data_IF_821280957511
#
_entry.id   IF_821280957511
#
_cell.length_a   1.000
_cell.length_b   1.000
_cell.length_c   1.000
_cell.angle_alpha   90.00
_cell.angle_beta   90.00
_cell.angle_gamma   90.00
#
_symmetry.space_group_name_H-M   'P 1'
#
loop_
_entity.id
_entity.type
_entity.pdbx_description
1 polymer ?
#
# COMPACT_ATOMS: atom_id res chain seq x y z
N UNK A 1 -13.21 16.53 1.66
CA UNK A 1 -14.39 16.44 1.39
C UNK A 1 -14.46 18.07 0.68
N UNK A 2 -14.08 19.31 1.39
CA UNK A 2 -13.54 20.71 0.44
C UNK A 2 -12.57 20.98 -0.20
N UNK A 3 -11.87 19.94 -0.58
CA UNK A 3 -10.82 19.74 -1.13
C UNK A 3 -10.67 19.50 -3.28
N UNK A 4 -12.25 18.96 -2.85
CA UNK A 4 -12.42 17.66 -4.39
C UNK A 4 -11.80 16.41 -4.54
N UNK A 5 -11.17 16.25 -3.56
CA UNK A 5 -10.45 15.20 -3.76
C UNK A 5 -11.06 13.77 -4.71
N UNK A 6 -10.33 12.84 -5.07
CA UNK A 6 -10.91 11.97 -6.47
C UNK A 6 -11.25 10.92 -5.36
N UNK A 7 -10.77 10.41 -4.30
CA UNK A 7 -11.43 9.60 -3.66
C UNK A 7 -10.83 9.41 -2.01
N UNK A 8 -10.84 8.60 -1.06
CA UNK A 8 -10.62 8.71 0.10
C UNK A 8 -10.62 7.43 0.56
N UNK A 9 -9.32 6.73 0.61
CA UNK A 9 -8.65 5.27 1.22
C UNK A 9 -9.16 5.19 1.93
N UNK A 10 -9.99 4.08 3.08
CA UNK A 10 -10.82 4.08 4.45
C UNK A 10 -10.16 2.24 4.71
N UNK A 11 -9.53 2.54 5.81
CA UNK A 11 -8.51 1.46 6.59
C UNK A 11 -9.23 0.97 7.55
N UNK A 12 -10.83 1.45 7.78
CA UNK A 12 -11.30 0.86 8.98
C UNK A 12 -13.22 0.63 8.81
N UNK A 13 -13.92 -0.20 9.42
CA UNK A 13 -15.11 0.07 9.25
C UNK A 13 -15.69 1.05 9.74
N UNK A 14 -15.16 1.77 11.23
CA UNK A 14 -15.33 2.71 11.98
C UNK A 14 -14.59 4.20 11.24
N UNK A 15 -13.76 3.80 10.27
CA UNK A 15 -13.24 5.09 9.55
C UNK A 15 -14.62 5.83 8.32
N UNK A 16 -15.16 4.41 7.83
CA UNK A 16 -16.28 4.24 7.00
C UNK A 16 -17.78 4.91 7.48
N UNK A 17 -18.05 4.50 8.74
CA UNK A 17 -18.90 5.27 9.28
C UNK A 17 -18.68 6.91 9.72
N UNK A 18 -17.55 6.84 10.57
CA UNK A 18 -17.28 8.62 10.76
C UNK A 18 -17.15 9.40 9.20
N UNK A 19 -16.70 8.74 8.11
CA UNK A 19 -16.43 9.32 6.61
C UNK A 19 -17.98 9.54 6.39
N UNK A 20 -18.61 8.58 6.42
CA UNK A 20 -20.15 8.83 6.16
C UNK A 20 -20.96 9.70 6.83
N UNK A 21 -20.68 9.87 7.96
CA UNK A 21 -21.09 11.00 8.60
C UNK A 21 -20.76 12.22 8.64
N UNK A 22 -19.62 12.31 8.38
CA UNK A 22 -18.88 13.69 8.16
C UNK A 22 -19.66 14.25 6.63
N UNK A 23 -20.16 13.55 5.83
CA UNK A 23 -20.24 13.66 4.08
C UNK A 23 -21.82 14.04 4.29
N UNK A 24 -22.55 13.01 5.10
CA UNK A 24 -23.66 13.18 5.24
C UNK A 24 -23.94 15.03 6.01
N UNK A 25 -23.29 15.03 7.34
CA UNK A 25 -23.06 16.61 7.89
C UNK A 25 -22.61 17.82 7.16
N UNK A 26 -21.96 17.66 5.65
CA UNK A 26 -21.73 18.60 4.58
C UNK A 26 -22.95 18.43 3.91
N UNK A 27 -24.14 17.42 3.61
CA UNK A 27 -24.68 17.47 2.63
C UNK A 27 -23.81 17.40 0.99
N UNK A 28 -22.90 16.22 1.23
CA UNK A 28 -21.76 15.67 0.14
C UNK A 28 -21.89 14.17 -0.30
N UNK A 29 -21.91 13.93 -1.20
CA UNK A 29 -21.78 12.52 -1.16
C UNK A 29 -20.08 12.12 -1.78
N UNK A 30 -19.66 11.38 -1.08
CA UNK A 30 -18.32 11.30 -1.43
C UNK A 30 -17.77 10.11 -1.94
N UNK A 31 -16.96 9.84 -3.11
CA UNK A 31 -15.90 8.87 -3.34
C UNK A 31 -15.21 8.34 -2.43
N UNK A 32 -14.93 6.80 -2.16
CA UNK A 32 -14.37 6.04 -1.00
C UNK A 32 -13.48 4.79 -1.87
N UNK A 33 -12.47 4.69 -1.51
CA UNK A 33 -11.84 3.23 -1.89
C UNK A 33 -11.85 2.52 -0.34
N UNK A 34 -11.59 1.37 -0.57
CA UNK A 34 -11.53 0.08 0.70
C UNK A 34 -10.11 -0.40 0.75
N UNK A 35 -9.09 0.14 1.71
CA UNK A 35 -7.70 -0.57 1.56
C UNK A 35 -8.11 -2.14 2.44
N UNK A 36 -7.83 -2.96 1.42
CA UNK A 36 -7.91 -4.44 2.58
C UNK A 36 -6.48 -4.67 2.36
N UNK A 37 -6.34 -5.97 3.47
CA UNK A 37 -5.34 -6.35 4.10
C UNK A 37 -5.51 -7.96 3.44
N UNK A 38 -4.70 -8.06 2.22
CA UNK A 38 -4.87 -9.22 1.28
C UNK A 38 -3.96 -10.81 2.28
N UNK A 39 -3.70 -10.63 3.42
CA UNK A 39 -3.10 -11.21 4.43
C UNK A 39 -1.62 -12.27 2.98
N UNK A 40 -0.99 -11.51 2.86
CA UNK A 40 0.59 -11.67 1.96
C UNK A 40 1.80 -11.30 2.72
N UNK A 41 2.81 -12.67 3.39
CA UNK A 41 3.94 -12.46 3.67
C UNK A 41 4.26 -11.23 2.29
N UNK A 42 5.06 -9.87 2.35
CA UNK A 42 5.80 -9.47 1.64
C UNK A 42 7.28 -9.71 1.55
N UNK A 43 7.57 -11.07 2.43
CA UNK A 43 9.14 -11.43 2.90
C UNK A 43 10.22 -9.91 3.16
N UNK A 44 9.34 -8.85 3.53
CA UNK A 44 10.29 -7.93 3.93
C UNK A 44 10.43 -8.04 5.42
N UNK A 45 11.38 -7.14 6.00
CA UNK A 45 11.63 -6.48 7.82
C UNK A 45 10.18 -6.88 8.14
N UNK A 46 10.21 -7.31 9.55
CA UNK A 46 8.86 -6.95 10.29
C UNK A 46 8.46 -5.20 10.21
N UNK A 47 9.44 -4.53 10.49
CA UNK A 47 8.77 -2.93 10.75
C UNK A 47 8.56 -2.08 9.60
N UNK A 48 8.74 -2.86 8.36
CA UNK A 48 7.60 -2.41 6.73
C UNK A 48 6.98 -3.73 6.31
N UNK A 49 6.68 -4.46 7.10
CA UNK A 49 5.77 -5.28 6.83
C UNK A 49 4.31 -4.46 7.16
N UNK A 50 3.43 -4.92 5.79
CA UNK A 50 1.94 -3.97 6.23
C UNK A 50 0.63 -4.58 5.94
N UNK A 51 1.47 -6.56 5.23
CA UNK A 51 0.23 -7.40 4.35
C UNK A 51 -0.08 -8.23 4.83
N UNK A 52 0.42 -8.88 6.10
CA UNK A 52 0.48 -9.88 6.79
C UNK A 52 -1.02 -10.03 8.41
N UNK A 53 -1.60 -10.73 8.14
CA UNK A 53 -3.06 -11.22 9.29
C UNK A 53 -2.98 -10.66 10.20
N UNK A 54 -1.57 -10.20 10.99
CA UNK A 54 -1.74 -9.37 11.97
C UNK A 54 -0.97 -7.78 12.19
N UNK A 55 -0.84 -7.64 10.93
CA UNK A 55 -0.63 -6.23 10.49
C UNK A 55 -1.63 -5.33 10.53
N UNK A 56 -1.78 -3.97 11.57
CA UNK A 56 -2.10 -3.33 11.64
C UNK A 56 -3.29 -2.23 10.50
N UNK A 57 -3.06 -2.82 9.14
CA UNK A 57 -3.29 -2.01 7.95
C UNK A 57 -4.46 -2.74 7.26
N UNK A 58 -5.45 -1.78 6.63
CA UNK A 58 -6.74 -2.15 5.89
C UNK A 58 -7.36 -2.73 6.63
N UNK A 59 -8.58 -3.45 6.05
CA UNK A 59 -9.75 -4.45 6.30
C UNK A 59 -9.47 -5.32 6.13
N UNK A 60 -9.26 -6.51 6.48
CA UNK A 60 -9.25 -7.99 6.62
C UNK A 60 -10.33 -8.37 5.86
N UNK A 61 -9.76 -9.34 4.38
CA UNK A 61 -10.86 -9.92 3.61
C UNK A 61 -11.84 -11.15 4.40
N UNK A 62 -11.71 -11.47 5.55
CA UNK A 62 -12.95 -12.42 6.70
C UNK A 62 -13.73 -10.79 7.43
N UNK A 63 -13.80 -9.79 7.13
CA UNK A 63 -14.50 -9.07 7.66
C UNK A 63 -15.57 -8.48 6.57
N UNK A 64 -14.98 -9.23 5.49
CA UNK A 64 -16.35 -8.36 3.95
C UNK A 64 -17.89 -8.41 4.37
N UNK A 65 -18.16 -9.44 5.16
CA UNK A 65 -19.81 -9.94 5.30
C UNK A 65 -20.13 -8.18 5.72
N UNK A 66 -19.04 -7.85 7.26
CA UNK A 66 -19.61 -6.81 8.05
C UNK A 66 -19.29 -5.46 7.41
N UNK A 67 -18.15 -5.51 6.16
CA UNK A 67 -18.09 -4.08 5.59
C UNK A 67 -19.08 -3.66 4.67
N UNK A 68 -19.83 -4.83 3.76
CA UNK A 68 -20.83 -4.56 3.17
C UNK A 68 -22.19 -4.24 3.55
N UNK A 69 -22.45 -4.58 4.99
CA UNK A 69 -23.63 -4.54 6.29
C UNK A 69 -23.78 -2.58 5.93
N UNK A 70 -22.55 -2.21 6.37
CA UNK A 70 -22.24 -1.05 6.90
C UNK A 70 -22.03 -0.50 5.74
N UNK A 71 -21.31 -0.92 4.46
CA UNK A 71 -21.61 -0.04 3.08
C UNK A 71 -23.19 0.22 2.65
N UNK A 72 -24.34 -0.68 2.74
CA UNK A 72 -25.37 -0.68 2.38
C UNK A 72 -26.20 0.45 3.40
N UNK A 73 -25.92 0.59 4.16
CA UNK A 73 -26.57 1.95 4.77
C UNK A 73 -25.72 3.21 4.91
N UNK A 74 -24.86 3.22 4.21
CA UNK A 74 -23.79 4.43 4.12
C UNK A 74 -24.09 5.32 2.56
N UNK A 75 -25.41 5.97 3.00
CA UNK A 75 -26.08 6.88 1.56
C UNK A 75 -24.94 7.77 0.86
N UNK A 76 -23.98 8.43 1.90
CA UNK A 76 -22.93 9.51 1.42
C UNK A 76 -21.70 9.20 1.12
N UNK A 77 -21.37 8.19 1.09
CA UNK A 77 -20.34 7.44 0.25
C UNK A 77 -20.19 6.72 -0.93
N UNK A 78 -20.15 6.48 -1.79
CA UNK A 78 -19.90 5.90 -3.09
C UNK A 78 -18.32 5.47 -3.21
N UNK A 79 -18.36 4.06 -2.73
CA UNK A 79 -17.18 2.68 -3.11
C UNK A 79 -17.24 2.96 -4.72
N UNK A 80 -15.83 3.22 -5.48
CA UNK A 80 -15.39 3.16 -7.04
C UNK A 80 -13.98 2.47 -6.52
N UNK A 81 -13.32 2.24 -5.86
CA UNK A 81 -12.06 1.43 -5.62
C UNK A 81 -11.86 0.41 -4.57
N UNK A 82 -10.97 -0.35 -4.79
CA UNK A 82 -10.35 -0.96 -3.43
C UNK A 82 -8.41 -0.71 -3.65
N UNK A 83 -7.67 -0.71 -2.70
CA UNK A 83 -6.27 -0.76 -2.88
C UNK A 83 -5.87 -2.04 -1.71
N UNK A 84 -4.59 -2.12 -1.53
CA UNK A 84 -3.90 -2.79 -0.68
C UNK A 84 -2.46 -2.16 -0.80
N UNK A 85 -1.66 -2.67 0.12
CA UNK A 85 -0.12 -2.23 0.36
C UNK A 85 0.43 -3.00 1.39
N UNK A 86 1.29 -4.01 0.82
CA UNK A 86 2.07 -5.33 1.63
C UNK A 86 3.41 -4.83 2.17
N UNK A 87 3.97 -3.55 1.92
CA UNK A 87 5.12 -3.91 2.69
C UNK A 87 6.40 -2.58 1.41
N UNK A 88 7.55 -2.56 1.71
CA UNK A 88 8.11 -1.80 1.24
C UNK A 88 9.74 -2.61 1.07
N UNK A 89 10.62 -2.45 -0.04
CA UNK A 89 11.20 -3.88 -0.61
C UNK A 89 11.05 -4.75 -0.64
N UNK A 90 10.20 -5.02 -1.83
CA UNK A 90 10.34 -6.15 -1.91
C UNK A 90 10.84 -6.54 -3.31
N UNK A 91 11.40 -8.02 -3.61
CA UNK A 91 12.64 -8.26 -4.69
C UNK A 91 11.76 -9.26 -5.17
N UNK A 92 10.68 -10.13 -4.57
CA UNK A 92 10.70 -11.18 -5.09
C UNK A 92 9.44 -10.73 -6.22
N UNK A 93 9.67 -11.42 -7.62
CA UNK A 93 8.19 -11.69 -8.53
C UNK A 93 6.82 -12.07 -7.39
N UNK A 94 7.24 -13.09 -7.10
CA UNK A 94 6.14 -14.16 -6.59
C UNK A 94 5.07 -13.78 -5.89
N UNK A 95 5.67 -12.71 -4.91
CA UNK A 95 4.87 -11.62 -4.44
C UNK A 95 3.81 -10.88 -4.21
N UNK A 96 4.47 -10.29 -5.58
CA UNK A 96 3.69 -9.30 -6.82
C UNK A 96 2.77 -9.99 -7.34
N UNK A 97 2.91 -11.29 -7.96
CA UNK A 97 2.38 -12.14 -8.45
C UNK A 97 0.69 -12.51 -7.55
N UNK A 98 0.88 -13.27 -6.40
CA UNK A 98 0.06 -13.49 -5.56
C UNK A 98 -0.73 -11.91 -4.80
N UNK A 99 -0.16 -10.49 -4.72
CA UNK A 99 -1.08 -9.51 -4.91
C UNK A 99 -1.86 -9.41 -5.90
N UNK A 100 -1.53 -9.52 -6.70
CA UNK A 100 -2.24 -9.35 -8.36
C UNK A 100 -3.43 -10.44 -8.24
N UNK A 101 -3.19 -11.92 -8.15
CA UNK A 101 -4.39 -12.79 -8.06
C UNK A 101 -5.04 -12.66 -6.74
N UNK A 102 -4.85 -11.93 -5.51
CA UNK A 102 -5.48 -11.88 -4.71
C UNK A 102 -6.25 -10.55 -4.63
N UNK A 103 -5.99 -9.39 -5.27
CA UNK A 103 -6.63 -8.19 -6.09
C UNK A 103 -7.61 -8.25 -6.89
N UNK A 104 -7.35 -8.91 -7.68
CA UNK A 104 -8.07 -9.42 -8.82
C UNK A 104 -9.67 -10.52 -8.06
N UNK A 105 -9.38 -11.17 -7.32
CA UNK A 105 -9.95 -11.71 -6.83
C UNK A 105 -11.25 -11.58 -5.98
N UNK A 106 -10.70 -10.50 -4.80
CA UNK A 106 -11.11 -9.73 -4.46
C UNK A 106 -11.80 -8.12 -5.01
N UNK A 107 -11.80 -7.55 -5.91
CA UNK A 107 -12.41 -7.12 -6.67
C UNK A 107 -13.66 -7.91 -7.74
N UNK A 108 -13.66 -8.80 -8.04
CA UNK A 108 -14.48 -9.81 -8.45
C UNK A 108 -15.43 -9.85 -7.62
N UNK A 109 -15.47 -10.29 -5.85
CA UNK A 109 -16.11 -10.50 -4.99
C UNK A 109 -17.22 -8.96 -5.08
N UNK A 110 -16.67 -7.66 -5.15
CA UNK A 110 -17.19 -6.16 -5.14
C UNK A 110 -18.27 -6.43 -6.36
N UNK A 111 -17.68 -6.87 -7.66
CA UNK A 111 -18.45 -6.33 -8.60
C UNK A 111 -19.53 -7.39 -8.59
N UNK A 112 -18.89 -8.80 -8.02
CA UNK A 112 -20.91 -9.93 -8.40
C UNK A 112 -21.42 -9.07 -7.21
N UNK A 113 -21.30 -8.21 -5.98
CA UNK A 113 -22.42 -7.81 -5.38
C UNK A 113 -22.87 -6.31 -5.88
N UNK A 114 -22.93 -5.97 -7.08
CA UNK A 114 -22.83 -4.57 -7.87
C UNK A 114 -22.02 -3.67 -7.66
N UNK A 115 -21.18 -3.40 -6.88
CA UNK A 115 -20.05 -2.70 -6.71
C UNK A 115 -19.54 -2.19 -7.86
N UNK A 116 -19.86 -0.76 -8.04
CA UNK A 116 -19.26 -0.06 -9.82
C UNK A 116 -17.68 -0.19 -9.52
N UNK A 117 -16.41 -1.02 -9.18
CA UNK A 117 -15.59 -0.63 -9.33
C UNK A 117 -15.01 -0.32 -10.38
N UNK A 118 -14.18 0.96 -10.08
CA UNK A 118 -13.31 1.74 -11.16
C UNK A 118 -12.00 1.52 -11.00
N UNK A 119 -11.34 1.36 -9.93
CA UNK A 119 -9.84 1.29 -9.65
C UNK A 119 -9.61 0.46 -8.96
N UNK A 120 -9.03 -0.24 -8.87
CA UNK A 120 -7.76 -0.87 -8.18
C UNK A 120 -6.16 -0.35 -8.16
N UNK A 121 -6.26 -0.55 -6.57
CA UNK A 121 -4.99 -0.30 -6.21
C UNK A 121 -3.80 -1.35 -5.88
N UNK A 122 -3.16 -1.28 -6.58
CA UNK A 122 -1.62 -2.68 -6.47
C UNK A 122 -1.03 -2.35 -4.90
N UNK A 123 -0.81 -0.90 -5.12
CA UNK A 123 -0.11 -0.43 -3.88
C UNK A 123 1.14 -0.39 -4.58
N UNK A 124 2.41 -0.31 -3.63
CA UNK A 124 3.48 -0.09 -3.99
C UNK A 124 4.92 -0.77 -3.59
N UNK A 125 6.11 -0.83 -2.74
CA UNK A 125 6.48 -1.76 -2.52
C UNK A 125 7.78 -1.90 -3.15
N UNK A 126 8.18 -1.92 -4.30
CA UNK A 126 9.03 -1.85 -5.24
C UNK A 126 10.63 -1.41 -4.40
N UNK A 127 11.28 -2.93 -4.58
CA UNK A 127 12.55 -2.70 -3.91
C UNK A 127 13.92 -1.56 -5.07
N UNK A 128 14.28 -1.25 -4.16
CA UNK A 128 15.68 -0.67 -4.37
C UNK A 128 16.95 -0.95 -3.92
N UNK A 129 17.89 -0.93 -4.83
CA UNK A 129 19.06 -1.47 -4.29
C UNK A 129 20.09 -0.67 -3.36
N UNK A 130 20.20 -0.69 -2.43
CA UNK A 130 21.35 0.25 -1.17
C UNK A 130 22.57 -0.87 -1.75
N UNK A 131 22.89 -1.80 -2.02
CA UNK A 131 24.36 -2.28 -2.19
C UNK A 131 24.36 -2.98 -3.82
N UNK A 132 25.52 -3.44 -4.05
CA UNK A 132 25.75 -3.91 -5.83
C UNK A 132 25.52 -5.17 -5.54
N UNK A 133 25.18 -5.88 -4.82
CA UNK A 133 24.83 -7.83 -4.88
C UNK A 133 23.52 -7.93 -4.78
N UNK A 134 22.84 -6.47 -4.45
CA UNK A 134 20.84 -6.50 -4.76
C UNK A 134 20.48 -6.85 -5.84
N UNK A 135 19.78 -7.56 -6.34
CA UNK A 135 19.06 -7.60 -7.51
C UNK A 135 17.62 -7.18 -7.39
N UNK A 136 17.72 -6.26 -8.64
CA UNK A 136 16.43 -5.70 -8.41
C UNK A 136 15.62 -6.46 -9.53
N UNK A 137 14.14 -6.44 -9.27
CA UNK A 137 12.78 -6.71 -10.29
C UNK A 137 13.01 -5.67 -11.62
N UNK A 138 13.29 -6.53 -12.33
CA UNK A 138 12.50 -5.95 -13.70
C UNK A 138 11.53 -5.49 -13.98
N UNK A 139 11.22 -3.77 -14.31
CA UNK A 139 9.73 -3.46 -14.80
C UNK A 139 9.19 -4.30 -15.92
N UNK A 140 9.70 -4.77 -16.40
CA UNK A 140 9.22 -5.46 -17.60
C UNK A 140 8.62 -7.57 -17.02
N UNK A 141 9.21 -7.89 -16.15
CA UNK A 141 8.67 -9.08 -15.72
C UNK A 141 7.02 -8.39 -14.53
N UNK A 142 7.61 -7.00 -13.52
CA UNK A 142 6.10 -6.73 -13.26
C UNK A 142 4.81 -6.52 -14.09
N UNK A 143 5.39 -6.03 -14.93
CA UNK A 143 4.19 -5.85 -16.45
C UNK A 143 3.74 -6.84 -17.05
N UNK A 144 4.42 -8.29 -17.28
CA UNK A 144 4.63 -9.34 -17.67
C UNK A 144 2.89 -10.36 -16.81
N UNK A 145 3.66 -9.84 -15.63
CA UNK A 145 2.22 -10.56 -14.48
C UNK A 145 1.19 -9.64 -14.22
N UNK A 146 0.99 -8.25 -14.66
CA UNK A 146 -0.15 -7.76 -14.61
C UNK A 146 -0.69 -8.15 -16.02
N UNK A 147 -0.26 -8.25 -17.36
CA UNK A 147 -0.64 -8.77 -18.40
C UNK A 147 -1.10 -10.29 -18.28
N UNK A 148 -0.45 -10.88 -17.67
CA UNK A 148 -1.24 -12.18 -17.53
C UNK A 148 -2.22 -12.54 -16.37
N UNK A 149 -2.19 -11.28 -15.43
CA UNK A 149 -3.45 -11.43 -14.55
C UNK A 149 -4.81 -10.40 -14.77
N UNK A 150 -4.48 -9.24 -15.34
CA UNK A 150 -6.03 -8.24 -15.36
C UNK A 150 -5.88 -8.40 -16.92
N UNK A 151 -6.36 -9.62 -17.15
CA UNK A 151 -7.05 -9.08 -18.81
C UNK A 151 -8.15 -8.81 -18.93
N UNK A 152 -8.70 -7.71 -19.98
CA UNK A 152 -10.48 -7.58 -20.12
C UNK A 152 -10.75 -7.21 -18.73
N UNK A 153 -10.26 -6.82 -17.99
CA UNK A 153 -10.84 -6.02 -16.15
C UNK A 153 -11.85 -4.49 -16.50
N UNK A 154 -12.79 -4.59 -15.88
CA UNK A 154 -13.98 -3.08 -16.14
C UNK A 154 -12.79 -1.79 -15.70
N UNK A 155 -11.96 -1.69 -14.71
CA UNK A 155 -11.27 -1.39 -14.10
C UNK A 155 -10.17 -0.41 -13.74
N UNK A 156 -9.31 0.54 -13.68
CA UNK A 156 -7.88 0.51 -14.28
C UNK A 156 -7.25 0.85 -12.90
N UNK A 157 -6.07 0.01 -13.10
CA UNK A 157 -5.22 -0.21 -12.14
C UNK A 157 -4.17 1.18 -11.95
N UNK A 158 -3.55 1.30 -10.53
CA UNK A 158 -2.98 2.00 -10.06
C UNK A 158 -1.79 1.39 -9.27
N UNK A 159 -0.68 2.58 -8.73
CA UNK A 159 0.80 1.77 -8.09
C UNK A 159 0.90 3.38 -7.13
N UNK A 160 1.35 2.56 -6.17
CA UNK A 160 2.27 3.62 -4.95
C UNK A 160 3.32 3.55 -5.19
N UNK A 161 4.37 3.65 -5.71
CA UNK A 161 5.95 3.71 -5.98
C UNK A 161 6.93 4.54 -5.11
N UNK A 162 6.43 4.49 -4.23
CA UNK A 162 7.00 5.69 -3.33
C UNK A 162 8.78 5.65 -3.02
N UNK A 163 9.05 4.84 -2.59
CA UNK A 163 10.72 4.89 -2.61
C UNK A 163 11.43 4.46 -3.77
N UNK A 164 10.63 3.63 -4.90
CA UNK A 164 11.36 3.41 -5.69
C UNK A 164 11.58 4.35 -6.34
N UNK A 165 10.83 5.43 -6.65
CA UNK A 165 10.70 6.91 -7.51
C UNK A 165 11.88 7.89 -6.80
N UNK A 166 12.10 7.77 -5.18
CA UNK A 166 12.72 8.52 -4.81
C UNK A 166 14.09 8.64 -4.08
N UNK A 167 14.32 7.28 -3.88
CA UNK A 167 15.70 6.80 -3.66
C UNK A 167 16.80 6.74 -3.82
N UNK A 168 16.97 7.32 -5.00
CA UNK A 168 17.59 7.71 -6.13
C UNK A 168 18.41 9.32 -5.98
N UNK A 169 17.37 9.80 -6.22
CA UNK A 169 16.99 11.20 -5.58
C UNK A 169 18.20 12.16 -5.05
N UNK A 170 18.93 11.77 -4.00
CA UNK A 170 19.29 12.29 -2.97
C UNK A 170 20.21 11.95 -2.55
N UNK A 171 20.89 12.25 -1.55
CA UNK A 171 22.22 11.78 -0.93
C UNK A 171 22.46 13.08 0.09
N UNK A 172 22.55 11.77 1.23
CA UNK A 172 23.28 12.73 2.85
C UNK A 172 24.29 12.62 2.70
N UNK A 173 24.86 13.71 3.06
CA UNK A 173 26.78 13.80 3.32
C UNK A 173 26.58 14.15 4.76
N UNK A 174 27.59 13.85 4.90
CA UNK A 174 28.08 13.63 6.71
C UNK A 174 29.70 13.69 7.19
N UNK A 175 29.69 13.99 8.19
CA UNK A 175 31.07 14.47 8.30
C UNK A 175 31.32 13.57 9.46
N UNK A 176 32.62 12.58 9.79
CA UNK A 176 32.60 12.00 10.88
C UNK A 176 33.48 12.98 11.60
N UNK A 177 32.96 12.39 12.99
CA UNK A 177 33.39 13.26 14.34
C UNK A 177 34.39 12.48 14.79
N UNK A 178 34.46 11.17 14.65
CA UNK A 178 35.08 10.62 15.89
C UNK A 178 35.30 8.58 15.16
N UNK A 179 35.73 8.43 15.17
CA UNK A 179 36.11 6.83 15.46
C UNK A 179 36.19 6.12 16.53
N UNK A 180 35.02 5.44 17.13
CA UNK A 180 35.49 4.14 18.31
C UNK A 180 35.16 2.80 18.07
N UNK A 181 36.16 2.16 18.43
CA UNK A 181 36.20 0.84 18.41
C UNK A 181 35.50 -0.15 19.92
N UNK A 182 34.93 -0.72 19.67
CA UNK A 182 33.98 -1.47 21.15
C UNK A 182 33.90 -2.65 20.56
N UNK A 183 34.04 -3.89 21.05
CA UNK A 183 33.93 -5.14 21.26
C UNK A 183 34.36 -5.41 19.89
N UNK A 184 35.96 -4.60 18.63
CA UNK A 184 36.19 -5.31 17.89
C UNK A 184 35.42 -5.03 16.40
N UNK A 185 34.63 -3.70 16.87
CA UNK A 185 33.59 -2.91 15.83
C UNK A 185 34.17 -1.76 16.23
N UNK A 186 34.39 -1.28 14.73
CA UNK A 186 34.16 0.29 14.51
C UNK A 186 33.31 0.69 14.20
N UNK A 187 32.55 1.55 14.77
CA UNK A 187 31.82 2.86 14.59
C UNK A 187 32.30 4.25 14.24
N UNK A 188 31.47 4.58 13.36
CA UNK A 188 31.37 5.59 12.83
C UNK A 188 30.80 7.29 13.41
N UNK A 189 31.34 7.88 14.50
CA UNK A 189 30.05 8.59 15.13
C UNK A 189 30.60 9.95 13.75
N UNK A 190 28.83 10.73 13.46
CA UNK A 190 28.52 11.39 12.63
C UNK A 190 28.16 12.71 13.03
N UNK A 191 28.08 13.43 12.22
CA UNK A 191 27.17 14.79 12.30
C UNK A 191 25.71 14.60 12.41
N UNK A 192 25.40 13.64 11.31
CA UNK A 192 23.90 13.26 11.01
C UNK A 192 23.41 12.01 11.55
N UNK A 193 21.98 11.94 12.17
CA UNK A 193 21.71 11.23 12.82
C UNK A 193 19.83 10.68 12.30
N UNK A 194 18.99 10.02 12.72
CA UNK A 194 17.62 10.00 12.88
C UNK A 194 16.73 11.57 12.86
N UNK A 195 17.53 12.47 13.55
CA UNK A 195 16.49 13.70 13.49
C UNK A 195 16.91 14.55 11.89
N UNK A 196 18.29 13.70 11.48
CA UNK A 196 18.68 14.49 9.98
C UNK A 196 17.93 13.71 9.00
N UNK A 197 17.59 12.68 8.92
CA UNK A 197 16.79 11.17 7.99
C UNK A 197 16.46 10.55 8.59
N UNK A 198 14.80 10.64 8.65
CA UNK A 198 13.95 9.65 9.38
C UNK A 198 14.19 8.29 8.82
N UNK A 199 14.68 6.86 9.47
CA UNK A 199 14.33 6.13 8.86
C UNK A 199 13.44 5.15 9.50
N UNK A 200 12.78 4.19 8.67
CA UNK A 200 11.80 3.06 9.51
C UNK A 200 12.83 2.20 9.92
#
# INVERSE_FOLDING_TARGET
IEKNIRLINIESIDELERVNKVALNQNKKINIGIRLNPNIDGLTIDKISTGKKTDKFGIDTDKLNELFQVLDVSKNVNLIGISCHVGSQIFNINVFAEIFQKMKANAQIFLDIGYDIKHVDLGGGLGVSYSQDQVLLSLELIKNEINKCFVNVPYKLSFEPGRYLVANAGILVTTIITIKNNGGINYLITDAGMHTLIRP
#
